data_IF_660527055360
#
_entry.id   IF_660527055360
#
_cell.length_a   1.000
_cell.length_b   1.000
_cell.length_c   1.000
_cell.angle_alpha   90.00
_cell.angle_beta   90.00
_cell.angle_gamma   90.00
#
_symmetry.space_group_name_H-M   'P 1'
#
loop_
_entity.id
_entity.type
_entity.pdbx_description
1 polymer ?
#
# COMPACT_ATOMS: atom_id res chain seq x y z
N UNK A 1 0.15 33.12 -19.57
CA UNK A 1 -0.03 31.83 -19.95
C UNK A 1 -1.60 31.46 -19.98
N UNK A 2 -2.46 30.95 -21.14
CA UNK A 2 -4.02 30.85 -21.18
C UNK A 2 -3.68 29.29 -20.38
N UNK A 3 -4.68 29.06 -19.84
CA UNK A 3 -4.92 27.63 -18.72
C UNK A 3 -4.79 26.94 -19.89
N UNK A 4 -5.77 26.83 -21.20
CA UNK A 4 -5.51 25.68 -22.08
C UNK A 4 -3.82 25.35 -22.30
N UNK A 5 -3.00 26.81 -22.99
CA UNK A 5 -1.85 26.72 -22.90
C UNK A 5 -0.88 26.00 -21.83
N UNK A 6 -1.27 26.20 -20.55
CA UNK A 6 -0.44 25.69 -19.56
C UNK A 6 -1.18 24.45 -18.97
N UNK A 7 -1.78 23.87 -19.36
CA UNK A 7 -2.76 22.42 -19.03
C UNK A 7 -1.80 22.10 -20.24
N UNK A 8 -1.31 22.18 -21.82
CA UNK A 8 -0.85 21.82 -22.98
C UNK A 8 0.85 21.42 -22.64
N UNK A 9 1.45 22.39 -21.69
CA UNK A 9 2.89 22.12 -21.11
C UNK A 9 2.56 21.50 -20.12
N UNK A 10 1.86 21.41 -19.23
CA UNK A 10 1.89 20.22 -17.59
C UNK A 10 1.74 19.01 -18.99
N UNK A 11 1.16 18.70 -20.00
CA UNK A 11 0.74 17.47 -20.31
C UNK A 11 1.81 17.22 -20.80
N UNK A 12 2.60 18.11 -21.77
CA UNK A 12 3.70 17.39 -22.72
C UNK A 12 4.71 17.32 -21.49
N UNK A 13 5.18 17.90 -20.23
CA UNK A 13 6.07 17.43 -19.42
C UNK A 13 5.81 16.57 -18.36
N UNK A 14 4.85 15.90 -18.38
CA UNK A 14 4.00 14.67 -17.70
C UNK A 14 4.41 13.49 -19.29
N UNK A 15 3.42 13.50 -20.47
CA UNK A 15 4.10 12.94 -21.41
C UNK A 15 5.98 12.86 -21.65
N UNK A 16 6.55 13.59 -21.23
CA UNK A 16 7.85 13.57 -21.61
C UNK A 16 8.74 13.10 -20.63
N UNK A 17 7.97 12.35 -19.15
CA UNK A 17 8.08 11.54 -18.50
C UNK A 17 8.52 10.25 -18.87
N UNK A 18 9.57 9.70 -18.22
CA UNK A 18 10.07 8.19 -18.72
C UNK A 18 9.17 7.02 -18.78
N UNK A 19 8.27 7.24 -17.68
CA UNK A 19 7.17 6.34 -17.97
C UNK A 19 6.37 6.58 -18.64
N UNK A 20 6.16 7.55 -19.58
CA UNK A 20 5.14 8.19 -20.60
C UNK A 20 5.33 7.27 -21.86
N UNK A 21 6.08 8.67 -22.22
CA UNK A 21 7.07 8.69 -23.39
C UNK A 21 8.27 9.06 -23.66
N UNK A 22 8.61 9.65 -22.46
CA UNK A 22 10.72 9.74 -22.34
C UNK A 22 10.67 11.07 -23.12
N UNK A 23 10.14 11.71 -23.28
CA UNK A 23 10.18 12.74 -24.55
C UNK A 23 8.74 13.67 -24.93
N UNK A 24 9.24 15.26 -25.44
CA UNK A 24 8.03 15.35 -25.97
C UNK A 24 7.07 14.51 -27.05
N UNK A 25 5.61 14.93 -26.92
CA UNK A 25 4.92 14.13 -27.59
C UNK A 25 5.40 14.40 -29.09
N UNK A 26 5.67 13.84 -30.35
CA UNK A 26 5.93 14.55 -31.94
C UNK A 26 4.64 15.06 -32.08
N UNK A 27 3.27 15.25 -31.42
CA UNK A 27 2.43 15.84 -32.09
C UNK A 27 1.26 16.11 -30.98
N UNK A 28 0.93 17.13 -30.56
CA UNK A 28 -0.34 17.21 -29.27
C UNK A 28 -0.91 18.05 -29.81
N UNK A 29 -2.77 17.95 -29.65
CA UNK A 29 -3.70 18.96 -30.06
C UNK A 29 -4.32 18.83 -28.89
N UNK A 30 -5.27 20.12 -28.65
CA UNK A 30 -6.43 20.29 -27.76
C UNK A 30 -7.40 19.63 -28.99
N UNK A 31 -7.89 18.37 -27.93
CA UNK A 31 -9.00 17.34 -28.79
C UNK A 31 -10.88 17.74 -27.80
N UNK A 32 -10.93 18.41 -26.73
CA UNK A 32 -11.98 18.86 -26.23
C UNK A 32 -11.72 19.20 -24.64
N UNK A 33 -12.39 19.92 -24.11
CA UNK A 33 -12.65 20.33 -22.38
C UNK A 33 -13.96 19.62 -22.02
N UNK A 34 -14.08 19.32 -20.67
CA UNK A 34 -15.70 19.31 -20.04
C UNK A 34 -15.22 19.91 -18.03
N UNK A 35 -16.69 19.98 -17.93
CA UNK A 35 -16.01 20.15 -16.37
C UNK A 35 -17.03 18.86 -15.68
N UNK A 36 -15.86 18.65 -14.95
CA UNK A 36 -16.49 17.67 -13.52
C UNK A 36 -16.10 18.29 -11.83
N UNK A 37 -17.07 17.58 -10.94
CA UNK A 37 -16.63 18.82 -9.81
C UNK A 37 -16.55 19.25 -9.44
N UNK A 38 -16.34 20.47 -10.47
CA UNK A 38 -16.45 22.27 -10.13
C UNK A 38 -14.91 21.98 -10.73
N UNK A 39 -14.56 21.54 -11.34
CA UNK A 39 -12.95 21.43 -11.49
C UNK A 39 -12.99 21.74 -13.16
N UNK A 40 -12.31 22.38 -14.23
CA UNK A 40 -12.13 22.41 -15.47
C UNK A 40 -10.77 21.60 -15.98
N UNK A 41 -10.98 20.39 -17.46
CA UNK A 41 -10.20 19.61 -17.57
C UNK A 41 -10.23 19.96 -19.27
N UNK A 42 -9.04 19.52 -19.74
CA UNK A 42 -8.50 19.63 -21.00
C UNK A 42 -8.35 18.53 -21.87
N UNK A 43 -8.73 17.86 -22.59
CA UNK A 43 -8.58 16.68 -23.22
C UNK A 43 -7.59 16.73 -24.65
N UNK A 44 -6.39 16.26 -24.44
CA UNK A 44 -5.67 16.35 -25.12
C UNK A 44 -5.29 15.19 -26.16
N UNK A 45 -5.36 15.15 -27.31
CA UNK A 45 -4.74 14.11 -28.11
C UNK A 45 -3.25 14.44 -28.57
N UNK A 46 -2.36 13.36 -28.64
CA UNK A 46 -1.28 13.26 -28.99
C UNK A 46 -0.56 12.08 -29.41
N UNK A 47 0.58 12.34 -30.37
CA UNK A 47 1.13 10.95 -31.11
C UNK A 47 2.35 10.78 -30.81
N UNK A 48 2.71 9.48 -30.20
CA UNK A 48 4.07 9.28 -29.85
C UNK A 48 5.24 9.55 -30.63
N UNK A 49 4.57 9.01 -31.99
CA UNK A 49 5.69 9.86 -33.11
C UNK A 49 5.34 10.06 -34.58
N UNK A 50 5.53 10.56 -35.72
CA UNK A 50 4.58 11.73 -36.73
C UNK A 50 3.53 10.57 -37.40
N UNK A 51 3.73 9.29 -37.48
CA UNK A 51 2.69 8.32 -38.11
C UNK A 51 1.91 7.72 -37.18
N UNK A 52 2.32 7.55 -35.98
CA UNK A 52 1.75 7.22 -35.12
C UNK A 52 0.14 7.55 -34.84
N UNK A 53 -1.08 6.77 -34.41
CA UNK A 53 -2.34 6.46 -33.98
C UNK A 53 -2.14 7.92 -32.57
N UNK A 54 -3.12 8.37 -32.74
CA UNK A 54 -4.04 9.69 -31.68
C UNK A 54 -4.12 9.02 -30.29
N UNK A 55 -3.41 9.19 -29.16
CA UNK A 55 -3.59 8.64 -27.97
C UNK A 55 -4.30 9.93 -27.23
N UNK A 56 -5.17 9.64 -25.90
CA UNK A 56 -6.05 10.39 -25.11
C UNK A 56 -5.18 10.57 -24.06
N UNK A 57 -5.35 11.52 -23.79
CA UNK A 57 -4.66 11.99 -22.38
C UNK A 57 -5.38 13.14 -21.72
N UNK A 58 -5.10 13.71 -20.59
CA UNK A 58 -6.45 14.12 -19.54
C UNK A 58 -5.31 15.30 -18.80
N UNK A 59 -5.65 16.05 -18.74
CA UNK A 59 -5.05 17.58 -18.16
C UNK A 59 -5.79 18.50 -17.69
N UNK A 60 -5.96 18.52 -16.04
CA UNK A 60 -7.07 19.55 -15.61
C UNK A 60 -6.92 19.29 -14.21
N UNK A 61 -8.23 19.73 -13.59
CA UNK A 61 -8.29 20.24 -11.95
C UNK A 61 -7.69 21.76 -11.61
N UNK A 62 -8.12 22.62 -12.81
CA UNK A 62 -8.17 24.05 -12.62
C UNK A 62 -9.13 24.61 -12.12
N UNK A 63 -9.21 25.72 -10.95
CA UNK A 63 -10.58 26.47 -10.71
C UNK A 63 -10.76 27.48 -12.12
N UNK A 64 -11.76 27.84 -12.29
CA UNK A 64 -12.25 29.12 -13.22
C UNK A 64 -11.22 30.07 -13.56
N UNK A 65 -10.17 30.31 -12.65
CA UNK A 65 -9.19 31.54 -13.50
C UNK A 65 -8.11 31.16 -13.25
N UNK A 66 -7.65 29.66 -12.28
CA UNK A 66 -6.54 29.25 -12.30
C UNK A 66 -5.50 28.55 -13.15
N UNK A 67 -3.94 28.91 -13.24
CA UNK A 67 -3.58 27.86 -14.71
C UNK A 67 -2.66 27.00 -13.40
N UNK A 68 -2.64 26.98 -11.99
CA UNK A 68 -1.86 25.45 -12.04
C UNK A 68 -3.37 24.67 -11.58
N UNK A 69 -3.00 23.26 -12.40
CA UNK A 69 -3.89 22.20 -11.43
C UNK A 69 -3.41 21.46 -10.38
N UNK A 70 -4.39 20.65 -9.84
CA UNK A 70 -4.23 19.80 -8.47
C UNK A 70 -3.70 18.47 -8.83
N UNK A 71 -2.80 18.22 -9.55
CA UNK A 71 -2.15 17.75 -10.26
C UNK A 71 -2.80 16.07 -10.87
N UNK A 72 -4.35 16.62 -11.41
CA UNK A 72 -4.65 15.55 -12.57
C UNK A 72 -4.00 15.76 -13.74
N UNK A 73 -3.19 15.27 -14.14
CA UNK A 73 -2.50 14.97 -15.72
C UNK A 73 -1.98 13.73 -16.03
N UNK A 74 -2.40 12.96 -16.85
CA UNK A 74 -2.48 11.84 -17.07
C UNK A 74 -2.95 11.04 -18.76
N UNK A 75 -2.38 10.46 -18.53
CA UNK A 75 -2.25 9.28 -20.30
C UNK A 75 -2.36 7.87 -19.68
N UNK A 76 -3.34 7.07 -19.94
CA UNK A 76 -3.53 5.74 -20.34
C UNK A 76 -3.13 5.03 -21.45
N UNK A 77 -2.70 6.23 -22.44
CA UNK A 77 -1.87 5.12 -23.59
C UNK A 77 -2.96 4.69 -24.68
N UNK A 78 -4.35 5.40 -24.59
CA UNK A 78 -5.18 4.63 -24.86
C UNK A 78 -5.72 5.43 -26.28
N UNK A 79 -5.88 4.74 -27.32
CA UNK A 79 -6.38 5.33 -28.45
C UNK A 79 -7.42 5.88 -28.56
N UNK A 80 -7.04 7.39 -28.93
CA UNK A 80 -7.89 8.52 -28.67
C UNK A 80 -8.73 8.10 -29.79
N UNK A 81 -10.25 8.23 -29.45
CA UNK A 81 -11.80 8.09 -30.13
C UNK A 81 -12.44 9.23 -29.95
N UNK A 82 -12.79 9.95 -31.08
CA UNK A 82 -13.51 11.39 -30.55
C UNK A 82 -15.05 10.65 -30.43
N UNK A 83 -15.27 9.52 -30.33
CA UNK A 83 -16.88 9.89 -30.11
C UNK A 83 -17.17 9.12 -28.48
N UNK A 84 -15.95 8.60 -27.68
CA UNK A 84 -15.61 8.55 -26.43
C UNK A 84 -14.83 8.98 -25.53
N UNK A 85 -14.21 10.16 -26.23
CA UNK A 85 -12.85 10.60 -25.35
C UNK A 85 -13.53 10.88 -24.18
N UNK A 86 -14.83 12.10 -24.62
CA UNK A 86 -15.04 12.79 -23.20
C UNK A 86 -15.29 11.49 -22.05
N UNK A 87 -15.68 10.77 -21.93
CA UNK A 87 -16.69 9.49 -21.27
C UNK A 87 -15.14 8.79 -20.88
N UNK A 88 -14.61 8.37 -21.40
CA UNK A 88 -12.86 8.02 -20.61
C UNK A 88 -12.33 8.85 -20.25
N UNK A 89 -12.11 10.29 -20.72
CA UNK A 89 -11.56 11.21 -19.88
C UNK A 89 -12.03 10.85 -18.22
N UNK A 90 -13.61 11.62 -18.27
CA UNK A 90 -13.87 11.11 -17.03
C UNK A 90 -14.20 9.84 -16.03
N UNK A 91 -13.77 8.80 -16.67
CA UNK A 91 -13.46 7.56 -16.03
C UNK A 91 -11.99 7.51 -15.53
N UNK A 92 -11.08 7.98 -16.30
CA UNK A 92 -9.92 7.99 -15.67
C UNK A 92 -9.80 9.81 -14.41
N UNK A 93 -10.47 10.20 -14.28
CA UNK A 93 -9.99 11.40 -13.51
C UNK A 93 -10.86 10.58 -12.00
N UNK A 94 -12.35 10.20 -12.56
CA UNK A 94 -12.70 9.70 -11.24
C UNK A 94 -12.30 8.74 -10.44
N UNK A 95 -11.42 7.87 -11.27
CA UNK A 95 -10.40 6.55 -10.67
C UNK A 95 -9.18 7.54 -9.80
N UNK A 96 -8.26 8.89 -10.42
CA UNK A 96 -7.76 9.21 -9.19
C UNK A 96 -8.65 9.95 -8.20
N UNK A 97 -9.70 10.10 -8.69
CA UNK A 97 -10.49 11.43 -7.63
C UNK A 97 -11.10 10.55 -6.10
N UNK A 98 -11.35 9.36 -6.63
CA UNK A 98 -11.30 8.17 -6.02
C UNK A 98 -11.06 7.82 -4.65
N UNK A 99 -9.45 7.53 -5.37
CA UNK A 99 -7.94 7.19 -4.85
C UNK A 99 -8.00 8.44 -3.83
N UNK A 100 -7.69 9.85 -4.36
CA UNK A 100 -7.90 10.77 -3.37
C UNK A 100 -8.81 10.68 -2.37
N UNK A 101 -9.66 10.87 -2.97
CA UNK A 101 -10.88 10.95 -1.95
C UNK A 101 -11.01 9.88 -0.59
N UNK A 102 -10.73 8.99 -1.30
CA UNK A 102 -10.84 7.36 0.04
C UNK A 102 -9.21 8.27 1.01
N UNK A 103 -8.38 8.66 0.14
CA UNK A 103 -6.81 8.98 1.38
C UNK A 103 -7.14 9.98 2.16
N UNK A 104 -7.94 11.04 1.52
CA UNK A 104 -8.34 12.01 1.98
C UNK A 104 -9.69 12.07 3.29
N UNK A 105 -10.69 11.34 2.77
CA UNK A 105 -11.48 10.98 3.94
C UNK A 105 -11.23 10.25 5.22
N UNK A 106 -10.20 9.13 4.87
CA UNK A 106 -9.80 8.54 5.99
C UNK A 106 -8.65 9.69 6.77
N UNK A 107 -7.88 10.67 6.03
CA UNK A 107 -7.51 12.03 6.88
C UNK A 107 -8.27 12.78 7.83
N UNK A 108 -9.68 12.91 7.07
CA UNK A 108 -10.89 13.76 7.29
C UNK A 108 -11.13 13.69 8.61
N UNK A 109 -11.52 11.74 8.68
CA UNK A 109 -12.15 10.75 9.46
C UNK A 109 -11.61 11.20 10.82
N UNK A 110 -10.32 11.15 11.00
CA UNK A 110 -9.13 10.87 11.21
C UNK A 110 -9.35 12.13 12.29
N UNK A 111 -8.85 13.71 11.59
CA UNK A 111 -9.43 14.77 11.75
C UNK A 111 -10.84 15.46 12.65
N UNK A 112 -11.69 14.61 11.85
CA UNK A 112 -13.48 15.31 12.83
C UNK A 112 -13.68 14.41 13.84
N UNK A 113 -13.10 13.20 13.89
CA UNK A 113 -13.72 12.69 15.12
C UNK A 113 -12.61 13.45 16.74
N UNK A 114 -11.71 14.82 16.47
CA UNK A 114 -11.33 15.39 17.60
C UNK A 114 -12.31 16.49 17.71
N UNK A 115 -13.18 17.15 17.11
CA UNK A 115 -13.87 18.26 17.03
C UNK A 115 -15.60 18.05 16.65
N UNK A 116 -16.34 16.74 18.18
CA UNK A 116 -16.86 17.53 18.42
C UNK A 116 -18.20 16.47 19.47
N UNK A 117 -18.51 16.10 20.56
CA UNK A 117 -19.09 15.34 21.45
C UNK A 117 -20.78 14.90 20.97
N UNK A 118 -21.19 14.45 21.26
CA UNK A 118 -22.90 14.08 21.36
C UNK A 118 -23.40 12.81 20.96
N UNK A 119 -24.05 11.38 21.84
CA UNK A 119 -24.58 10.52 21.57
C UNK A 119 -25.84 10.63 21.08
N UNK A 120 -25.17 10.04 19.18
CA UNK A 120 -27.07 9.62 18.28
C UNK A 120 -26.99 8.29 18.13
N UNK A 121 -27.77 7.56 18.62
CA UNK A 121 -27.99 5.97 18.33
C UNK A 121 -28.45 6.03 16.61
N UNK A 122 -28.37 5.36 16.28
CA UNK A 122 -28.05 4.69 14.72
C UNK A 122 -26.70 4.12 14.61
N UNK A 123 -27.30 2.70 14.57
CA UNK A 123 -26.23 1.53 13.71
C UNK A 123 -26.04 2.27 12.60
N UNK A 124 -24.66 2.66 11.78
CA UNK A 124 -24.14 2.33 10.50
C UNK A 124 -23.44 0.73 10.22
N UNK A 125 -24.04 0.52 8.58
CA UNK A 125 -23.47 -0.51 8.35
C UNK A 125 -22.07 -0.85 8.34
N UNK A 126 -21.96 -2.74 8.20
CA UNK A 126 -20.73 -2.99 8.64
C UNK A 126 -19.83 -2.93 7.57
N UNK A 127 -19.94 -2.15 6.09
CA UNK A 127 -19.51 -3.01 5.16
C UNK A 127 -18.43 -1.97 4.47
N UNK A 128 -17.75 -0.34 4.73
CA UNK A 128 -17.29 0.15 4.46
C UNK A 128 -15.48 0.03 4.66
N UNK A 129 -15.28 -0.34 5.99
CA UNK A 129 -13.99 -1.29 6.49
C UNK A 129 -13.64 -2.48 5.90
N UNK A 130 -14.40 -2.80 5.67
CA UNK A 130 -14.26 -4.39 5.41
C UNK A 130 -13.69 -4.66 3.45
N UNK A 131 -13.48 -3.28 2.43
CA UNK A 131 -13.34 -2.96 1.21
C UNK A 131 -11.70 -3.05 1.15
N UNK A 132 -10.59 -3.15 2.34
CA UNK A 132 -9.60 -3.20 2.54
C UNK A 132 -8.85 -4.67 2.74
N UNK A 133 -9.58 -5.83 2.71
CA UNK A 133 -9.10 -6.95 3.05
C UNK A 133 -8.70 -7.31 2.20
N UNK A 134 -7.46 -8.03 2.36
CA UNK A 134 -6.61 -8.71 1.42
C UNK A 134 -6.00 -8.39 -0.13
N UNK A 135 -6.17 -7.14 0.41
CA UNK A 135 -4.87 -6.32 -0.37
C UNK A 135 -3.80 -5.73 0.65
N UNK A 136 -2.46 -6.58 0.31
CA UNK A 136 -0.93 -6.52 0.63
C UNK A 136 -0.59 -5.07 0.14
N UNK A 137 -0.13 -4.50 0.98
CA UNK A 137 0.89 -3.22 0.52
C UNK A 137 2.02 -3.02 1.56
N UNK A 138 2.93 -2.75 1.59
CA UNK A 138 4.18 -1.99 2.13
C UNK A 138 5.25 -1.50 1.43
N UNK A 139 6.03 -0.70 2.32
CA UNK A 139 6.86 -0.17 2.06
C UNK A 139 8.61 -0.93 2.58
N UNK A 140 9.31 -0.54 1.60
CA UNK A 140 10.68 -1.01 1.78
C UNK A 140 11.55 0.60 1.79
N UNK A 141 12.42 0.71 3.26
CA UNK A 141 12.72 1.97 3.10
C UNK A 141 14.29 1.99 3.10
N UNK A 142 14.86 2.49 1.86
CA UNK A 142 16.60 2.34 1.61
C UNK A 142 17.13 3.25 1.74
N UNK A 143 18.53 3.39 2.59
CA UNK A 143 19.58 4.72 2.38
C UNK A 143 20.18 5.07 0.78
N UNK A 144 19.49 4.53 -0.22
CA UNK A 144 19.77 5.15 -1.62
C UNK A 144 19.01 4.63 -2.68
N UNK A 145 18.89 5.09 -3.75
CA UNK A 145 17.57 5.11 -4.54
C UNK A 145 17.81 3.57 -5.59
N UNK A 146 18.57 2.57 -4.68
CA UNK A 146 19.11 1.29 -6.04
C UNK A 146 18.71 0.00 -5.06
N UNK A 147 18.36 -0.79 -6.15
CA UNK A 147 17.78 -2.09 -5.39
C UNK A 147 18.13 -3.07 -6.89
N UNK A 148 17.65 -4.51 -6.80
CA UNK A 148 18.25 -5.22 -7.74
C UNK A 148 17.32 -6.23 -7.54
N UNK A 149 16.33 -6.22 -8.98
CA UNK A 149 15.23 -6.89 -9.21
C UNK A 149 15.91 -8.26 -9.75
N UNK A 150 17.16 -8.95 -10.25
CA UNK A 150 17.41 -9.84 -10.64
C UNK A 150 18.11 -10.40 -9.05
N UNK A 151 18.78 -9.94 -8.14
CA UNK A 151 18.64 -10.48 -6.10
C UNK A 151 17.52 -10.79 -6.04
N UNK A 152 16.36 -9.44 -5.79
CA UNK A 152 15.00 -9.89 -5.79
C UNK A 152 14.53 -11.56 -6.41
N UNK A 153 14.75 -11.41 -7.43
CA UNK A 153 13.88 -12.81 -7.88
C UNK A 153 14.97 -14.12 -7.61
N UNK A 154 16.34 -14.00 -7.64
CA UNK A 154 16.68 -14.87 -6.86
C UNK A 154 16.72 -15.37 -5.73
N UNK A 155 16.42 -14.77 -4.67
CA UNK A 155 16.51 -14.62 -3.49
C UNK A 155 14.99 -15.28 -3.28
N UNK A 156 13.98 -15.11 -4.20
CA UNK A 156 12.46 -15.00 -3.92
C UNK A 156 12.60 -16.75 -4.85
N UNK A 157 13.31 -16.83 -5.77
CA UNK A 157 13.65 -18.67 -6.11
C UNK A 157 14.38 -19.42 -5.05
N UNK A 158 15.83 -18.87 -4.40
CA UNK A 158 16.39 -19.38 -3.45
C UNK A 158 15.75 -19.87 -2.60
N UNK A 159 15.13 -18.68 -1.51
CA UNK A 159 14.78 -18.81 -0.45
C UNK A 159 12.73 -19.40 -0.07
N UNK A 160 12.10 -18.77 -1.39
CA UNK A 160 10.72 -19.92 -1.25
C UNK A 160 10.33 -20.72 -2.72
N UNK A 161 11.58 -20.86 -3.39
CA UNK A 161 11.37 -22.21 -4.49
C UNK A 161 10.10 -21.29 -5.72
N UNK A 162 10.22 -19.58 -5.59
CA UNK A 162 8.88 -19.13 -6.47
C UNK A 162 9.97 -18.83 -7.56
N UNK A 163 9.70 -18.71 -8.72
CA UNK A 163 9.69 -18.46 -10.06
C UNK A 163 8.98 -17.31 -9.90
N UNK A 164 9.95 -15.75 -10.17
CA UNK A 164 9.28 -15.11 -10.40
C UNK A 164 9.71 -14.11 -11.61
N UNK A 165 8.46 -14.92 -12.74
CA UNK A 165 8.15 -14.34 -14.37
C UNK A 165 7.88 -13.06 -14.52
N UNK A 166 8.44 -12.03 -14.81
CA UNK A 166 8.26 -10.43 -14.88
C UNK A 166 7.16 -11.16 -16.16
N UNK A 167 5.86 -10.11 -16.22
CA UNK A 167 5.05 -9.90 -17.14
C UNK A 167 5.93 -8.89 -18.22
N UNK A 168 6.28 -9.90 -19.14
CA UNK A 168 6.92 -9.47 -20.31
C UNK A 168 5.45 -8.11 -21.18
N UNK A 169 6.00 -6.98 -20.74
CA UNK A 169 5.07 -5.82 -21.75
C UNK A 169 5.90 -6.04 -23.38
N UNK A 170 4.72 -6.90 -24.19
CA UNK A 170 4.81 -7.36 -25.33
C UNK A 170 5.26 -5.92 -25.94
N UNK A 171 5.11 -4.87 -25.93
CA UNK A 171 6.01 -3.37 -26.67
C UNK A 171 7.09 -3.39 -25.98
N UNK A 172 7.50 -3.63 -24.78
CA UNK A 172 9.04 -3.20 -24.28
C UNK A 172 10.02 -4.39 -25.23
N UNK A 173 9.34 -5.59 -25.17
CA UNK A 173 9.79 -6.43 -25.97
C UNK A 173 10.70 -6.15 -27.26
N UNK A 174 9.70 -5.26 -27.57
CA UNK A 174 9.67 -4.93 -29.56
C UNK A 174 10.90 -3.76 -29.60
N UNK A 175 11.15 -3.01 -28.86
CA UNK A 175 11.49 -2.16 -28.20
C UNK A 175 13.59 -2.13 -27.73
N UNK A 176 13.59 -3.37 -27.03
CA UNK A 176 15.23 -4.07 -26.72
C UNK A 176 15.49 -4.93 -28.14
N UNK A 177 14.47 -5.71 -28.94
CA UNK A 177 14.35 -6.48 -29.89
C UNK A 177 15.29 -5.44 -31.18
N UNK A 178 14.40 -4.04 -31.34
CA UNK A 178 14.99 -2.82 -31.96
C UNK A 178 16.42 -2.32 -32.22
N UNK A 179 16.66 -2.15 -30.48
CA UNK A 179 17.88 -1.33 -30.45
C UNK A 179 19.01 -2.49 -30.63
N UNK A 180 19.00 -3.22 -30.51
CA UNK A 180 20.24 -3.98 -31.53
C UNK A 180 21.25 -4.11 -29.96
N UNK A 181 21.09 -3.68 -28.79
CA UNK A 181 21.79 -3.58 -27.75
C UNK A 181 21.91 -4.85 -26.88
N UNK A 182 23.48 -5.28 -26.81
CA UNK A 182 23.73 -6.58 -26.48
C UNK A 182 24.41 -6.36 -24.95
N UNK A 183 23.45 -6.18 -24.08
CA UNK A 183 23.71 -6.29 -22.50
C UNK A 183 24.44 -5.18 -21.34
N UNK A 184 24.26 -4.07 -22.00
CA UNK A 184 24.09 -2.65 -20.91
C UNK A 184 23.04 -2.14 -20.42
N UNK A 185 22.63 -2.18 -19.33
CA UNK A 185 21.21 -1.69 -18.94
C UNK A 185 22.12 -0.13 -18.23
N UNK A 186 20.72 0.55 -19.48
CA UNK A 186 20.19 2.24 -19.01
C UNK A 186 19.50 2.40 -17.79
N UNK A 187 19.93 3.70 -17.49
CA UNK A 187 19.14 4.25 -16.25
C UNK A 187 17.81 4.44 -16.69
N UNK A 188 17.45 3.92 -17.75
CA UNK A 188 16.26 4.03 -17.74
C UNK A 188 14.97 3.36 -17.04
N UNK A 189 15.83 2.05 -17.25
CA UNK A 189 14.89 0.71 -16.72
C UNK A 189 14.91 0.58 -15.27
N UNK A 190 15.30 1.67 -14.38
CA UNK A 190 15.10 1.68 -12.79
C UNK A 190 13.82 2.33 -12.55
N UNK A 191 13.11 2.96 -12.88
CA UNK A 191 12.05 3.50 -12.07
C UNK A 191 10.69 2.66 -13.12
N UNK A 192 10.49 2.19 -13.88
CA UNK A 192 9.29 1.33 -14.25
C UNK A 192 8.87 -0.21 -13.06
N UNK A 193 7.97 0.08 -12.81
CA UNK A 193 7.53 -1.02 -11.73
C UNK A 193 7.83 -2.19 -12.28
N UNK A 194 8.48 -3.24 -11.63
CA UNK A 194 8.22 -4.75 -11.88
C UNK A 194 7.38 -5.48 -11.07
N UNK A 195 6.54 -5.89 -12.19
CA UNK A 195 5.30 -6.61 -12.32
C UNK A 195 5.57 -8.55 -12.35
N UNK A 196 5.64 -9.39 -11.17
CA UNK A 196 5.92 -10.88 -11.81
C UNK A 196 4.28 -11.13 -11.55
N UNK A 197 4.38 -12.26 -12.58
CA UNK A 197 2.66 -12.90 -12.19
C UNK A 197 3.14 -14.35 -11.07
N UNK A 198 2.64 -14.87 -10.10
CA UNK A 198 2.68 -15.71 -9.82
C UNK A 198 1.14 -16.29 -9.42
N UNK A 199 1.21 -17.57 -9.67
CA UNK A 199 0.03 -18.26 -9.31
C UNK A 199 -1.45 -17.67 -9.83
N UNK A 200 -1.20 -16.73 -10.85
CA UNK A 200 -2.32 -16.06 -11.00
C UNK A 200 -2.66 -14.03 -10.36
N UNK A 201 -1.71 -14.45 -9.27
CA UNK A 201 -1.61 -12.70 -8.19
C UNK A 201 -0.33 -12.24 -8.98
N UNK A 202 -0.45 -10.89 -8.47
CA UNK A 202 0.28 -10.20 -9.19
C UNK A 202 1.24 -9.36 -8.10
N UNK A 203 2.78 -9.53 -7.91
CA UNK A 203 3.68 -8.62 -7.45
C UNK A 203 4.02 -7.87 -8.05
N UNK A 204 4.05 -6.29 -7.32
CA UNK A 204 4.30 -5.33 -7.81
C UNK A 204 5.81 -4.75 -6.67
N UNK A 205 6.52 -4.01 -7.65
CA UNK A 205 7.84 -3.95 -7.19
C UNK A 205 8.05 -2.78 -7.58
N UNK A 206 7.58 -1.64 -7.44
CA UNK A 206 8.20 -0.12 -7.48
C UNK A 206 8.73 0.56 -7.01
N UNK A 207 9.90 1.51 -7.49
CA UNK A 207 11.38 2.31 -6.95
C UNK A 207 10.01 3.55 -6.67
N UNK A 208 10.74 4.12 -5.68
CA UNK A 208 10.67 5.82 -5.46
C UNK A 208 11.93 6.22 -5.09
N UNK A 209 12.31 7.17 -6.17
CA UNK A 209 13.76 8.02 -5.70
C UNK A 209 13.03 9.26 -4.83
N UNK A 210 12.71 9.17 -3.79
CA UNK A 210 11.98 10.13 -2.45
C UNK A 210 11.59 9.34 -1.34
N UNK A 211 12.19 9.92 -0.14
CA UNK A 211 12.18 9.00 1.02
C UNK A 211 9.94 9.23 1.16
N UNK A 212 9.54 8.15 2.04
CA UNK A 212 8.08 8.31 2.37
C UNK A 212 7.73 9.39 2.64
N UNK A 213 6.94 10.33 2.09
CA UNK A 213 6.19 11.49 2.17
C UNK A 213 5.79 12.15 3.94
N UNK A 214 5.78 13.07 4.21
CA UNK A 214 5.24 13.63 5.88
C UNK A 214 5.61 13.15 6.99
N UNK A 215 6.79 12.72 6.67
CA UNK A 215 7.63 11.90 8.39
C UNK A 215 6.74 10.45 8.85
N UNK A 216 5.49 9.89 7.69
CA UNK A 216 4.59 8.86 8.28
C UNK A 216 5.86 8.00 8.86
N UNK A 217 6.88 7.27 8.00
CA UNK A 217 7.45 6.05 8.15
C UNK A 217 8.14 6.51 9.48
N UNK A 218 8.65 7.66 9.80
CA UNK A 218 9.52 7.96 11.35
C UNK A 218 8.63 7.93 12.33
N UNK A 219 7.01 8.47 12.29
CA UNK A 219 5.94 8.49 12.70
C UNK A 219 5.96 6.97 13.62
N UNK A 220 5.17 6.04 12.68
CA UNK A 220 5.52 4.83 12.60
C UNK A 220 6.45 3.91 13.38
N UNK A 221 7.63 4.68 12.68
CA UNK A 221 9.17 3.32 13.76
C UNK A 221 9.20 3.98 14.86
N UNK A 222 8.31 5.21 15.62
CA UNK A 222 8.52 5.57 17.10
C UNK A 222 7.87 4.84 17.72
N UNK A 223 6.79 3.85 17.35
CA UNK A 223 5.84 2.76 17.68
C UNK A 223 6.05 1.82 18.04
N UNK A 224 7.32 1.70 17.29
CA UNK A 224 8.46 0.42 17.40
C UNK A 224 9.05 0.07 18.96
N UNK A 225 8.51 -0.62 19.75
CA UNK A 225 9.39 -0.38 21.00
C UNK A 225 10.49 -1.91 20.69
N UNK A 226 10.11 -2.62 19.92
CA UNK A 226 11.46 -3.73 19.41
C UNK A 226 12.52 -3.01 18.97
N UNK A 227 12.66 -2.13 18.56
CA UNK A 227 13.52 -1.65 17.20
C UNK A 227 14.11 -0.11 18.10
N UNK A 228 14.94 0.19 19.02
CA UNK A 228 15.22 1.25 19.87
C UNK A 228 15.73 2.59 18.76
N UNK A 229 16.12 2.11 17.71
CA UNK A 229 16.92 2.93 16.80
C UNK A 229 15.92 3.08 15.37
N UNK A 230 15.60 2.55 15.71
CA UNK A 230 13.96 2.74 14.55
C UNK A 230 13.86 4.01 13.75
N UNK A 231 13.68 4.97 14.40
CA UNK A 231 13.22 6.83 13.92
C UNK A 231 14.59 7.40 13.82
N UNK A 232 15.92 7.20 14.30
CA UNK A 232 16.92 7.62 13.65
C UNK A 232 17.76 6.77 12.37
N UNK A 233 17.32 5.90 12.57
CA UNK A 233 17.77 5.03 10.89
C UNK A 233 16.78 5.15 9.87
N UNK A 234 15.34 5.32 10.41
CA UNK A 234 14.59 6.00 9.03
C UNK A 234 15.05 6.78 8.95
N UNK A 235 14.52 8.36 9.99
CA UNK A 235 15.54 9.46 8.67
C UNK A 235 16.23 9.49 8.01
N UNK A 236 17.19 8.70 7.90
CA UNK A 236 18.12 8.81 7.03
C UNK A 236 17.69 7.96 5.45
N UNK A 237 16.52 7.61 5.75
CA UNK A 237 15.89 6.73 4.04
C UNK A 237 16.22 7.71 3.18
N UNK A 238 16.50 7.74 1.99
CA UNK A 238 16.15 8.44 0.97
C UNK A 238 15.54 8.50 0.08
N UNK A 239 15.19 6.54 -0.24
CA UNK A 239 14.30 6.42 -1.22
C UNK A 239 13.13 5.49 -0.83
N UNK A 240 12.10 4.78 -1.29
CA UNK A 240 11.55 3.71 -0.54
C UNK A 240 11.33 2.48 -2.06
N UNK A 241 11.20 1.19 -1.52
CA UNK A 241 10.03 0.27 -2.69
C UNK A 241 8.87 0.60 -2.39
N UNK A 242 7.59 0.72 -3.57
CA UNK A 242 6.69 0.87 -2.69
C UNK A 242 6.07 -1.06 -3.55
N UNK A 243 5.73 -2.27 -2.54
CA UNK A 243 5.61 -3.52 -2.16
C UNK A 243 4.20 -4.08 -2.14
N UNK A 244 3.41 -4.55 -3.20
CA UNK A 244 2.20 -4.59 -3.25
C UNK A 244 1.62 -6.20 -3.58
N UNK A 245 0.77 -7.06 -3.47
CA UNK A 245 0.33 -8.43 -3.57
C UNK A 245 -1.12 -8.09 -4.70
N UNK A 246 -1.46 -8.12 -5.51
CA UNK A 246 -2.65 -7.72 -5.72
C UNK A 246 -3.34 -9.15 -6.38
N UNK A 247 -4.41 -9.30 -6.76
CA UNK A 247 -5.74 -10.20 -7.63
C UNK A 247 -6.53 -10.90 -5.98
N UNK A 248 -7.48 -11.76 -6.62
CA UNK A 248 -8.32 -12.24 -5.72
C UNK A 248 -8.23 -13.92 -6.41
N UNK A 249 -7.32 -14.39 -6.86
CA UNK A 249 -7.36 -16.24 -7.21
C UNK A 249 -6.63 -16.95 -6.24
N UNK A 250 -6.94 -16.52 -5.32
CA UNK A 250 -6.29 -17.30 -4.32
C UNK A 250 -6.83 -16.74 -2.77
N UNK A 251 -6.43 -17.87 -1.72
CA UNK A 251 -7.24 -17.48 -0.47
C UNK A 251 -6.46 -15.95 0.65
N UNK A 252 -6.96 -15.14 0.99
CA UNK A 252 -6.28 -13.75 2.14
C UNK A 252 -5.00 -14.78 2.55
N UNK A 253 -5.27 -15.54 3.44
CA UNK A 253 -3.79 -16.06 4.48
C UNK A 253 -2.62 -16.48 3.20
N UNK A 254 -2.94 -17.01 1.75
CA UNK A 254 -1.96 -17.38 1.00
C UNK A 254 -1.12 -15.71 0.13
N UNK A 255 -2.11 -14.99 0.00
CA UNK A 255 -1.91 -13.97 -0.65
C UNK A 255 -1.15 -13.21 0.60
N UNK A 256 -1.22 -13.09 1.69
CA UNK A 256 -0.47 -12.95 3.12
C UNK A 256 0.97 -13.38 3.29
N UNK A 257 0.76 -15.01 2.72
CA UNK A 257 1.65 -15.62 3.10
C UNK A 257 3.02 -15.60 1.62
N UNK A 258 2.40 -15.19 0.66
CA UNK A 258 3.16 -14.23 -0.74
C UNK A 258 3.63 -12.85 -0.48
N UNK A 259 2.94 -12.53 0.08
CA UNK A 259 3.71 -11.03 0.79
C UNK A 259 4.95 -11.05 1.29
N UNK A 260 4.48 -11.61 2.83
CA UNK A 260 5.58 -11.77 3.63
C UNK A 260 6.77 -12.30 2.71
N UNK A 261 6.86 -13.34 1.49
CA UNK A 261 8.00 -13.93 1.48
C UNK A 261 8.36 -12.83 0.32
N UNK A 262 7.88 -11.67 -0.35
CA UNK A 262 7.90 -11.04 -0.82
C UNK A 262 8.90 -9.73 -0.46
N UNK A 263 8.18 -9.26 0.74
CA UNK A 263 9.19 -8.47 1.78
C UNK A 263 10.53 -9.30 2.55
N UNK A 264 10.48 -9.95 2.81
CA UNK A 264 11.51 -11.14 3.17
C UNK A 264 12.84 -10.78 1.88
N UNK A 265 12.56 -11.52 1.13
CA UNK A 265 13.23 -11.21 -0.14
C UNK A 265 13.95 -9.96 -0.38
N UNK A 266 13.06 -8.96 -0.40
CA UNK A 266 13.18 -7.08 -0.25
C UNK A 266 14.22 -7.01 1.10
N UNK A 267 14.01 -7.48 2.09
CA UNK A 267 14.79 -7.50 2.90
C UNK A 267 16.36 -7.56 2.82
N UNK A 268 16.80 -8.56 1.86
CA UNK A 268 18.34 -8.91 1.60
C UNK A 268 18.92 -7.36 0.61
N UNK A 269 17.72 -6.88 0.00
CA UNK A 269 18.26 -5.85 -1.27
C UNK A 269 19.59 -4.81 0.01
N UNK A 270 20.74 -4.40 -1.03
CA UNK A 270 21.72 -3.90 0.08
C UNK A 270 21.46 -2.53 0.63
N UNK A 271 21.04 -1.85 0.08
CA UNK A 271 20.44 -0.48 1.05
C UNK A 271 18.92 -0.51 1.84
N UNK A 272 18.47 -1.73 1.81
CA UNK A 272 17.39 -1.31 2.90
C UNK A 272 17.65 -1.27 4.56
N UNK A 273 17.02 -0.47 4.80
CA UNK A 273 17.13 0.17 6.10
C UNK A 273 16.32 -0.54 7.53
N UNK A 274 14.67 -0.22 6.61
CA UNK A 274 13.66 -0.48 7.60
C UNK A 274 12.44 -1.34 6.42
N UNK A 275 11.52 -2.35 7.04
CA UNK A 275 10.32 -2.48 6.71
C UNK A 275 9.36 -1.65 6.80
N UNK A 276 8.52 -1.47 6.19
CA UNK A 276 6.78 -0.55 6.82
C UNK A 276 5.80 -1.18 6.12
N UNK A 277 5.15 -1.63 7.60
CA UNK A 277 4.00 -2.38 6.85
C UNK A 277 3.47 -2.86 8.28
N UNK A 278 1.75 -2.37 8.63
CA UNK A 278 1.39 -3.08 9.61
C UNK A 278 1.32 -2.09 10.58
N UNK A 279 1.38 -0.55 10.59
CA UNK A 279 1.66 0.57 11.01
C UNK A 279 2.68 0.72 11.77
N UNK A 280 3.90 -0.07 11.13
CA UNK A 280 5.58 -0.06 11.94
C UNK A 280 6.22 -0.23 11.09
N UNK A 281 7.75 0.27 11.32
CA UNK A 281 8.82 -0.02 10.37
C UNK A 281 9.31 -0.99 11.23
N UNK A 282 9.52 -2.15 10.84
CA UNK A 282 10.64 -3.45 11.36
C UNK A 282 12.02 -3.41 10.94
N UNK A 283 12.72 -3.87 11.53
CA UNK A 283 14.17 -3.90 11.35
C UNK A 283 14.36 -5.15 10.19
N UNK A 284 14.82 -5.04 9.08
CA UNK A 284 15.21 -5.85 8.24
C UNK A 284 15.43 -7.76 8.50
N UNK A 285 17.04 -7.83 10.08
CA UNK A 285 17.12 -8.52 10.33
C UNK A 285 15.50 -9.62 11.11
N UNK A 286 15.24 -8.77 11.75
CA UNK A 286 13.94 -9.26 12.78
C UNK A 286 12.67 -9.67 11.41
N UNK A 287 12.88 -9.22 10.80
CA UNK A 287 11.51 -9.43 9.51
C UNK A 287 12.47 -11.05 9.10
N UNK A 288 12.98 -11.19 8.67
CA UNK A 288 14.09 -12.16 8.33
C UNK A 288 13.44 -13.46 9.11
N UNK A 289 14.51 -12.94 10.53
CA UNK A 289 14.22 -14.26 11.43
C UNK A 289 12.27 -14.43 11.75
N UNK A 290 11.83 -13.17 11.58
CA UNK A 290 10.12 -14.22 11.77
C UNK A 290 9.83 -14.84 10.15
N UNK A 291 10.13 -14.24 8.94
CA UNK A 291 9.98 -15.40 8.20
C UNK A 291 10.61 -16.88 8.01
N UNK A 292 11.47 -17.07 8.38
CA UNK A 292 12.08 -18.25 8.84
C UNK A 292 11.14 -19.67 9.11
N UNK A 293 10.28 -18.96 9.49
CA UNK A 293 8.83 -19.93 10.38
C UNK A 293 7.85 -20.68 9.29
N UNK A 294 7.80 -19.88 8.10
CA UNK A 294 7.04 -20.11 6.92
C UNK A 294 7.82 -21.70 6.18
N UNK A 295 8.81 -21.58 6.44
CA UNK A 295 9.62 -23.38 5.80
C UNK A 295 9.19 -24.12 6.60
N UNK A 296 9.10 -24.10 7.63
CA UNK A 296 8.46 -24.91 8.07
C UNK A 296 6.77 -25.24 8.22
N UNK A 297 6.18 -24.35 7.36
CA UNK A 297 4.67 -24.59 6.92
C UNK A 297 4.16 -23.61 8.17
N UNK A 298 4.80 -22.86 9.02
CA UNK A 298 4.12 -22.20 10.25
C UNK A 298 3.53 -20.68 9.78
N UNK A 299 3.02 -19.87 10.15
CA UNK A 299 2.15 -18.84 10.06
C UNK A 299 3.32 -17.56 10.65
N UNK A 300 3.95 -16.86 9.61
CA UNK A 300 4.76 -15.39 10.05
C UNK A 300 4.05 -13.89 10.50
N UNK A 301 3.29 -14.39 11.58
CA UNK A 301 2.31 -13.51 12.53
C UNK A 301 3.27 -12.10 13.00
N UNK A 302 4.32 -12.59 13.25
CA UNK A 302 5.19 -11.22 13.61
C UNK A 302 5.89 -10.32 12.38
N UNK A 303 4.99 -11.03 11.09
CA UNK A 303 5.62 -10.05 9.84
C UNK A 303 4.11 -8.99 9.47
N UNK A 304 3.26 -9.60 10.02
CA UNK A 304 1.79 -9.61 9.11
C UNK A 304 1.34 -8.73 10.15
N UNK A 305 1.59 -8.97 11.42
CA UNK A 305 0.63 -8.25 12.88
C UNK A 305 2.00 -7.42 13.70
N UNK A 306 1.17 -6.32 14.00
CA UNK A 306 2.30 -5.60 15.26
C UNK A 306 1.35 -5.33 16.02
N UNK A 307 2.22 -5.62 17.41
CA UNK A 307 1.53 -5.74 18.93
C UNK A 307 1.92 -4.74 19.54
N UNK A 308 1.40 -4.04 20.03
CA UNK A 308 1.13 -2.63 20.30
C UNK A 308 1.06 -2.79 22.03
N UNK A 309 2.12 -2.19 22.49
CA UNK A 309 1.87 -1.95 24.40
C UNK A 309 2.30 -1.18 24.86
N UNK A 310 1.27 -0.27 25.63
CA UNK A 310 1.17 0.70 26.31
C UNK A 310 0.89 0.59 27.79
N UNK A 311 1.09 1.27 28.96
CA UNK A 311 0.89 1.55 29.97
C UNK A 311 -0.08 2.80 30.41
N UNK A 312 -0.95 2.41 31.19
CA UNK A 312 -1.74 3.59 31.46
C UNK A 312 -1.76 3.18 33.53
N UNK A 313 -2.26 4.43 34.11
CA UNK A 313 -2.80 4.24 35.62
C UNK A 313 -3.62 2.89 36.15
N UNK A 314 -4.64 2.40 34.80
CA UNK A 314 -5.10 1.11 34.86
C UNK A 314 -4.68 -0.12 34.83
N UNK A 315 -3.52 -0.47 33.84
CA UNK A 315 -2.72 -1.31 34.11
C UNK A 315 -1.61 -1.22 32.33
N UNK A 316 -1.56 -2.52 31.76
CA UNK A 316 -1.04 -3.11 30.72
C UNK A 316 -2.24 -2.64 29.58
N UNK A 317 -1.93 -2.83 28.76
CA UNK A 317 -2.64 -2.37 27.50
C UNK A 317 -2.00 -3.00 25.94
N UNK A 318 -2.68 -3.68 25.28
CA UNK A 318 -2.32 -4.36 24.14
C UNK A 318 -3.22 -4.16 22.86
N UNK A 319 -2.43 -4.01 21.59
CA UNK A 319 -3.17 -3.71 20.28
C UNK A 319 -2.81 -4.90 19.57
N UNK A 320 -3.71 -5.22 18.68
CA UNK A 320 -3.04 -5.63 17.30
C UNK A 320 -3.40 -4.60 16.09
N UNK A 321 -2.51 -4.39 14.98
CA UNK A 321 -2.40 -3.63 13.86
C UNK A 321 -2.08 -4.91 12.42
N UNK A 322 -3.11 -4.91 11.77
CA UNK A 322 -2.82 -5.66 10.52
C UNK A 322 -3.98 -6.85 10.40
N UNK A 323 -4.89 -6.95 11.29
CA UNK A 323 -5.62 -7.98 11.39
C UNK A 323 -6.41 -7.78 9.90
N UNK A 324 -7.03 -6.47 9.95
CA UNK A 324 -8.00 -6.15 8.79
C UNK A 324 -7.92 -6.56 7.62
N UNK A 325 -6.09 -6.44 7.25
CA UNK A 325 -6.06 -7.02 6.18
C UNK A 325 -6.34 -8.40 5.71
N UNK A 326 -6.75 -9.44 6.74
CA UNK A 326 -7.06 -10.68 7.02
C UNK A 326 -8.56 -10.46 7.04
N UNK A 327 -9.46 -9.74 6.99
CA UNK A 327 -10.98 -9.85 7.53
C UNK A 327 -11.22 -10.22 7.97
N UNK A 328 -10.21 -9.41 9.24
CA UNK A 328 -10.61 -9.66 10.87
C UNK A 328 -10.81 -8.23 11.45
N UNK A 329 -11.47 -8.37 12.64
CA UNK A 329 -11.26 -6.62 13.38
C UNK A 329 -9.72 -6.68 14.11
N UNK A 330 -9.01 -5.91 14.29
CA UNK A 330 -8.15 -5.85 15.24
C UNK A 330 -8.47 -5.98 16.85
N UNK A 331 -8.07 -6.70 17.89
CA UNK A 331 -7.95 -6.88 19.03
C UNK A 331 -7.18 -5.79 19.57
N UNK A 332 -8.02 -5.72 21.38
CA UNK A 332 -7.64 -4.84 22.44
C UNK A 332 -7.35 -5.81 23.84
N UNK A 333 -6.47 -5.79 24.50
CA UNK A 333 -6.67 -6.12 25.64
C UNK A 333 -6.11 -4.93 26.69
N UNK A 334 -7.14 -4.71 27.91
CA UNK A 334 -6.82 -3.30 28.02
C UNK A 334 -7.14 -3.54 30.31
N UNK A 335 -5.98 -2.29 30.52
CA UNK A 335 -5.60 -2.13 31.76
C UNK A 335 -5.27 -3.50 32.24
N UNK A 336 -4.60 -4.51 32.15
CA UNK A 336 -3.93 -5.64 32.79
C UNK A 336 -2.90 -5.39 33.84
N UNK A 337 -3.20 -6.32 34.88
CA UNK A 337 -2.10 -6.05 35.73
C UNK A 337 -1.29 -7.73 35.10
N UNK A 338 -0.29 -7.55 33.97
CA UNK A 338 0.09 -8.22 33.43
C UNK A 338 1.98 -8.03 33.30
N UNK A 339 2.52 -9.06 33.00
CA UNK A 339 3.76 -8.92 32.79
C UNK A 339 3.49 -9.00 31.09
N UNK A 340 4.14 -7.19 30.51
CA UNK A 340 3.66 -6.75 28.95
C UNK A 340 4.64 -7.95 27.87
N UNK A 341 5.49 -9.32 28.17
CA UNK A 341 5.37 -9.94 27.53
C UNK A 341 4.41 -10.92 27.44
N UNK A 342 3.88 -11.55 29.00
CA UNK A 342 2.86 -12.43 28.59
C UNK A 342 1.78 -11.43 28.12
N UNK A 343 1.85 -10.68 28.49
CA UNK A 343 0.27 -10.07 27.41
C UNK A 343 0.63 -10.04 26.02
N UNK A 344 1.49 -10.14 25.63
CA UNK A 344 2.32 -9.72 23.91
C UNK A 344 1.87 -11.01 23.47
N UNK A 345 2.81 -11.89 24.22
CA UNK A 345 2.54 -13.32 23.72
C UNK A 345 1.33 -14.34 23.91
N UNK A 346 -0.20 -13.76 25.40
CA UNK A 346 -1.06 -14.32 24.86
C UNK A 346 -1.81 -13.54 23.65
N UNK A 347 -2.05 -12.15 23.21
CA UNK A 347 -2.51 -11.90 21.99
C UNK A 347 -1.95 -12.56 21.00
N UNK A 348 -0.30 -12.62 21.27
CA UNK A 348 0.04 -13.38 19.81
C UNK A 348 -0.22 -14.60 19.47
N UNK A 349 -0.68 -15.58 20.74
CA UNK A 349 -0.98 -16.91 20.30
C UNK A 349 -2.32 -16.59 20.00
N UNK A 350 -3.40 -15.55 20.30
CA UNK A 350 -5.13 -15.78 20.19
C UNK A 350 -4.96 -15.19 18.46
N UNK A 351 -4.21 -14.34 17.99
CA UNK A 351 -3.39 -14.12 16.58
C UNK A 351 -3.82 -15.32 15.64
N UNK A 352 -2.81 -16.17 16.34
CA UNK A 352 -2.18 -17.06 15.64
C UNK A 352 -3.18 -18.33 15.64
N UNK A 353 -4.12 -18.30 16.87
CA UNK A 353 -5.66 -19.19 16.82
C UNK A 353 -6.69 -19.02 16.04
N UNK A 354 -6.48 -17.61 15.90
CA UNK A 354 -7.59 -16.56 14.12
C UNK A 354 -7.32 -17.03 13.21
N UNK A 355 -6.14 -16.63 12.86
CA UNK A 355 -5.55 -16.88 11.33
C UNK A 355 -5.26 -18.28 11.21
N UNK A 356 -4.89 -19.22 11.82
CA UNK A 356 -4.52 -20.74 11.66
C UNK A 356 -5.88 -20.88 11.07
N UNK A 357 -6.58 -21.29 11.85
CA UNK A 357 -8.34 -21.81 12.34
C UNK A 357 -9.01 -21.33 11.54
N UNK A 358 -8.89 -20.35 10.99
CA UNK A 358 -9.45 -18.82 9.98
C UNK A 358 -10.55 -19.07 11.08
N UNK A 359 -10.75 -18.01 12.35
CA UNK A 359 -11.96 -18.29 12.92
C UNK A 359 -12.46 -17.01 13.05
N UNK A 360 -13.99 -16.47 12.98
CA UNK A 360 -14.42 -14.95 13.32
C UNK A 360 -14.60 -15.18 14.70
N UNK A 361 -14.21 -13.72 15.74
CA UNK A 361 -14.58 -13.84 17.21
C UNK A 361 -15.76 -13.05 16.63
N UNK A 362 -17.16 -13.41 17.75
CA UNK A 362 -17.93 -12.29 17.57
C UNK A 362 -18.36 -11.54 18.90
N UNK A 363 -18.69 -10.57 18.78
CA UNK A 363 -19.32 -9.58 19.99
C UNK A 363 -20.51 -10.50 20.96
N UNK A 364 -19.96 -10.26 22.53
CA UNK A 364 -20.87 -11.58 22.92
C UNK A 364 -20.39 -12.95 23.42
N UNK A 365 -19.52 -13.24 22.70
CA UNK A 365 -18.94 -14.55 22.88
C UNK A 365 -17.72 -14.78 23.40
N UNK A 366 -17.35 -15.64 23.98
CA UNK A 366 -16.50 -16.20 24.99
C UNK A 366 -15.08 -16.85 24.97
N UNK A 367 -13.71 -16.71 24.75
CA UNK A 367 -12.46 -17.54 24.62
C UNK A 367 -12.27 -18.31 26.08
N UNK A 368 -12.23 -19.26 25.41
CA UNK A 368 -11.41 -20.36 27.01
C UNK A 368 -10.68 -20.83 26.26
N UNK A 369 -9.19 -21.14 26.76
CA UNK A 369 -7.91 -22.28 26.79
C UNK A 369 -8.33 -23.58 27.93
N UNK A 370 -9.09 -23.65 28.37
CA UNK A 370 -9.74 -24.87 28.97
C UNK A 370 -11.62 -24.51 29.01
N UNK A 371 -11.96 -25.76 29.37
CA UNK A 371 -13.17 -26.03 29.50
C UNK A 371 -14.19 -24.86 30.29
N UNK A 372 -13.26 -24.53 31.50
CA UNK A 372 -14.01 -23.48 32.47
C UNK A 372 -14.24 -22.35 32.31
N UNK A 373 -12.70 -21.71 31.61
CA UNK A 373 -12.22 -20.29 31.20
C UNK A 373 -13.67 -20.10 30.21
N UNK A 374 -14.14 -18.28 30.71
CA UNK A 374 -14.82 -17.65 29.63
C UNK A 374 -14.52 -16.10 29.70
N UNK A 375 -13.14 -15.37 28.99
CA UNK A 375 -12.79 -14.53 28.57
C UNK A 375 -14.05 -14.05 27.67
N UNK A 376 -14.77 -12.74 28.54
CA UNK A 376 -15.50 -12.03 27.36
C UNK A 376 -14.91 -11.12 25.96
N UNK A 377 -15.96 -11.25 25.21
CA UNK A 377 -15.59 -10.73 24.18
C UNK A 377 -16.40 -9.59 23.89
N UNK A 378 -15.96 -8.17 22.94
CA UNK A 378 -16.72 -6.79 22.95
C UNK A 378 -16.17 -6.26 22.26
N UNK A 379 -17.18 -6.27 21.06
CA UNK A 379 -16.92 -5.46 19.70
C UNK A 379 -17.44 -3.89 20.24
N UNK A 380 -16.79 -2.91 19.79
CA UNK A 380 -17.50 -1.49 19.59
C UNK A 380 -15.87 -0.59 19.48
N UNK A 381 -16.19 0.42 19.90
CA UNK A 381 -15.30 2.11 19.43
C UNK A 381 -13.80 1.48 20.10
N UNK A 382 -12.43 1.47 19.51
CA UNK A 382 -11.65 1.25 19.60
C UNK A 382 -10.63 2.51 20.94
N UNK A 383 -10.42 1.76 21.21
CA UNK A 383 -9.23 2.53 22.80
C UNK A 383 -7.92 2.87 22.60
N UNK A 384 -7.03 1.94 21.74
CA UNK A 384 -5.62 2.22 21.03
C UNK A 384 -5.74 2.71 19.46
N UNK A 385 -6.96 2.45 19.21
CA UNK A 385 -6.61 2.50 17.85
C UNK A 385 -8.01 3.17 17.22
N UNK A 386 -8.28 3.74 15.72
CA UNK A 386 -9.51 4.22 15.53
C UNK A 386 -10.21 2.77 14.74
N UNK A 387 -11.52 3.72 14.63
CA UNK A 387 -12.41 2.55 14.04
C UNK A 387 -13.10 1.58 15.21
N UNK A 388 -13.76 0.24 14.66
CA UNK A 388 -14.01 -0.59 15.36
C UNK A 388 -12.76 -2.14 16.09
N UNK A 389 -12.74 -2.08 17.27
CA UNK A 389 -12.00 -3.06 17.58
C UNK A 389 -12.81 -4.25 18.25
N UNK A 390 -12.44 -5.63 19.04
CA UNK A 390 -12.88 -6.76 19.89
C UNK A 390 -12.05 -6.08 20.98
N UNK A 391 -12.47 -6.41 22.20
CA UNK A 391 -11.83 -6.01 23.50
C UNK A 391 -11.60 -8.00 23.99
N UNK A 392 -10.88 -8.27 23.99
CA UNK A 392 -10.56 -9.65 25.15
C UNK A 392 -10.00 -9.23 26.15
N UNK A 393 -10.82 -10.08 26.81
CA UNK A 393 -10.68 -10.25 28.51
C UNK A 393 -9.23 -11.33 28.77
N UNK A 394 -8.52 -10.54 29.73
CA UNK A 394 -7.48 -11.51 29.77
C UNK A 394 -7.67 -12.42 31.51
N UNK A 395 -6.76 -13.84 31.02
CA UNK A 395 -6.76 -14.51 32.31
C UNK A 395 -5.89 -14.04 33.23
N UNK A 396 -6.64 -13.66 34.31
CA UNK A 396 -5.84 -13.42 36.02
C UNK A 396 -5.82 -14.11 36.45
#
# INVERSE_FOLDING_TARGET
MNQQQAAMQSMKEWLSHPGELGKEPAKIEPAGEFDLHDLHYYIFRYKKGMFGKWLLGVCGGYGPEDTEHCGHVFSEMEPYDAATAEDKAKEMVEMIRRYWMEQADALEQENRHTDHEGPGEGSPDTDAENDKAGTFVGFVLLSEPHWSPDKLAADMKGDWGIDCNEEEDEEASEERASAGDKGEMTHDDEDTPHIYSVKGLRLVVAMMDAPVPDGEAEANAANNYMWPEAVETVKTHKAHLMVAVMGTDAPVKERGLLFAKLMAACCRQETVLGIYTSGTVFQPRFYLDASEMMKDGGLPVLNWIYFGLYQTEGGWNAYTYGMRAFGRDEMEVLDVNANPQELRDYLLNLVYYVLDGDVVLRDGETLGFTSDQKLPITRGQGVSLDGITLKIGYPG
#
